data_IF_202823336173
#
_entry.id   IF_202823336173
#
_cell.length_a   1.000
_cell.length_b   1.000
_cell.length_c   1.000
_cell.angle_alpha   90.00
_cell.angle_beta   90.00
_cell.angle_gamma   90.00
#
_symmetry.space_group_name_H-M   'P 1'
#
loop_
_entity.id
_entity.type
_entity.pdbx_description
1 polymer ?
#
# COMPACT_ATOMS: atom_id res chain seq x y z
N UNK A 1 -8.32 17.99 -9.98
CA UNK A 1 -7.57 17.78 -10.67
C UNK A 1 -7.38 15.95 -10.03
N UNK A 2 -7.94 15.05 -10.99
CA UNK A 2 -7.88 13.65 -10.39
C UNK A 2 -6.75 12.75 -10.36
N UNK A 3 -6.71 12.50 -9.31
CA UNK A 3 -5.40 11.15 -8.78
C UNK A 3 -5.36 10.62 -9.81
N UNK A 4 -4.40 10.27 -11.16
CA UNK A 4 -4.93 9.06 -11.74
C UNK A 4 -4.37 7.76 -11.14
N UNK A 5 -5.36 6.90 -10.77
CA UNK A 5 -5.30 5.51 -10.35
C UNK A 5 -4.69 4.59 -11.29
N UNK A 6 -4.09 3.80 -11.37
CA UNK A 6 -3.50 2.52 -12.67
C UNK A 6 -4.00 1.28 -11.79
N UNK A 7 -3.26 0.28 -11.50
CA UNK A 7 -2.96 -1.03 -10.92
C UNK A 7 -3.77 -0.53 -8.98
N UNK A 8 -4.93 -1.78 -8.63
CA UNK A 8 -5.59 -1.64 -7.17
C UNK A 8 -5.35 -3.26 -7.11
N UNK A 9 -3.84 -3.16 -6.59
CA UNK A 9 -3.96 -4.29 -5.29
C UNK A 9 -3.96 -5.10 -3.95
N UNK A 10 -4.75 -5.74 -3.42
CA UNK A 10 -4.85 -6.23 -2.09
C UNK A 10 -4.80 -7.52 -1.85
N UNK A 11 -4.54 -7.78 -0.25
CA UNK A 11 -3.97 -8.77 -0.13
C UNK A 11 -5.73 -9.41 -0.08
N UNK A 12 -5.24 -10.97 -0.20
CA UNK A 12 -6.30 -11.88 -0.51
C UNK A 12 -7.73 -12.33 0.87
N UNK A 13 -7.15 -11.52 1.53
CA UNK A 13 -8.37 -11.32 3.16
C UNK A 13 -9.45 -10.26 2.71
N UNK A 14 -10.38 -10.77 2.92
CA UNK A 14 -11.90 -9.95 2.70
C UNK A 14 -11.66 -8.43 3.06
N UNK A 15 -11.40 -8.13 4.10
CA UNK A 15 -11.10 -6.85 5.08
C UNK A 15 -10.64 -6.03 3.89
N UNK A 16 -9.27 -6.37 3.17
CA UNK A 16 -8.22 -5.97 2.26
C UNK A 16 -9.17 -5.69 0.86
N UNK A 17 -9.56 -6.48 1.00
CA UNK A 17 -10.45 -6.62 -1.06
C UNK A 17 -11.16 -6.00 -1.25
N UNK A 18 -12.41 -5.92 0.44
CA UNK A 18 -13.34 -4.95 0.12
C UNK A 18 -13.57 -3.86 0.14
N UNK A 19 -12.48 -3.27 0.83
CA UNK A 19 -11.74 -1.84 1.39
C UNK A 19 -11.22 -1.30 -0.16
N UNK A 20 -10.37 -2.05 -0.82
CA UNK A 20 -10.19 -1.92 -2.23
C UNK A 20 -11.14 -1.62 -3.31
N UNK A 21 -12.16 -2.59 -3.43
CA UNK A 21 -13.14 -2.97 -3.92
C UNK A 21 -14.31 -1.37 -3.62
N UNK A 22 -14.66 -1.00 -2.20
CA UNK A 22 -15.28 -0.24 -2.25
C UNK A 22 -14.49 1.44 -2.16
N UNK A 23 -13.29 1.57 -2.42
CA UNK A 23 -12.92 2.85 -2.50
C UNK A 23 -12.43 2.89 -3.78
N UNK A 24 -12.29 2.22 -4.79
CA UNK A 24 -11.60 2.19 -5.85
C UNK A 24 -12.42 1.30 -7.29
N UNK A 25 -13.49 0.60 -6.97
CA UNK A 25 -13.99 -0.14 -7.88
C UNK A 25 -13.36 -1.64 -8.16
N UNK A 26 -12.30 -1.66 -8.20
CA UNK A 26 -11.58 -3.14 -8.62
C UNK A 26 -9.85 -3.23 -7.74
N UNK A 27 -10.47 -4.33 -7.60
CA UNK A 27 -9.11 -5.44 -6.84
C UNK A 27 -8.60 -6.22 -7.73
N UNK A 28 -7.27 -6.76 -7.48
CA UNK A 28 -6.69 -7.61 -7.69
C UNK A 28 -5.83 -8.01 -6.56
N UNK A 29 -6.27 -9.28 -6.38
CA UNK A 29 -5.79 -10.28 -4.99
C UNK A 29 -4.49 -10.18 -5.15
N UNK A 30 -3.38 -10.28 -4.32
CA UNK A 30 -1.88 -10.68 -4.25
C UNK A 30 -1.46 -10.94 -3.04
N UNK A 31 -0.81 -12.14 -2.96
CA UNK A 31 -0.38 -12.74 -1.58
C UNK A 31 0.83 -11.95 -1.03
N UNK A 32 1.48 -11.74 -2.13
CA UNK A 32 2.83 -10.12 -1.67
C UNK A 32 2.08 -9.28 -0.25
N UNK A 33 1.14 -9.13 -0.21
CA UNK A 33 0.10 -7.95 0.42
C UNK A 33 -0.36 -9.06 1.88
N UNK A 34 -0.31 -10.24 1.40
CA UNK A 34 -0.64 -11.10 3.13
C UNK A 34 0.49 -10.10 4.64
N UNK A 35 -0.66 -10.09 5.14
CA UNK A 35 -0.03 -9.50 6.78
C UNK A 35 1.71 -10.79 7.21
N UNK A 36 2.61 -9.96 7.33
CA UNK A 36 4.00 -10.36 7.90
C UNK A 36 3.83 -10.66 9.41
N UNK A 37 3.86 -11.66 10.13
CA UNK A 37 3.73 -11.68 10.97
C UNK A 37 5.91 -11.83 11.70
N UNK A 38 5.91 -10.90 12.93
CA UNK A 38 7.42 -10.49 13.61
C UNK A 38 7.60 -11.84 14.20
N UNK A 39 8.63 -12.49 13.59
CA UNK A 39 9.43 -13.52 13.61
C UNK A 39 9.46 -14.92 13.24
N UNK A 40 8.01 -14.95 12.22
CA UNK A 40 7.64 -15.90 11.49
C UNK A 40 8.65 -16.52 10.25
N UNK A 41 8.68 -17.68 10.35
CA UNK A 41 9.31 -18.47 9.26
C UNK A 41 9.24 -17.40 8.45
N UNK A 42 10.35 -17.48 7.17
CA UNK A 42 9.63 -16.44 6.12
C UNK A 42 9.72 -15.44 6.14
N UNK A 43 9.80 -14.53 6.96
CA UNK A 43 9.64 -13.10 7.04
C UNK A 43 10.25 -12.34 6.43
N UNK A 44 11.93 -12.42 6.59
CA UNK A 44 13.06 -12.23 5.56
C UNK A 44 12.00 -12.10 3.87
N UNK A 45 11.69 -13.47 3.24
CA UNK A 45 11.44 -13.61 2.03
C UNK A 45 10.14 -13.08 1.60
N UNK A 46 9.28 -12.54 2.94
CA UNK A 46 8.09 -11.91 2.80
C UNK A 46 8.19 -9.93 2.64
N UNK A 47 9.54 -9.88 3.40
CA UNK A 47 10.23 -8.37 3.21
C UNK A 47 10.49 -8.23 1.96
N UNK A 48 11.18 -9.14 1.73
CA UNK A 48 12.25 -8.81 0.27
C UNK A 48 11.33 -8.60 -1.21
N UNK A 49 10.20 -9.53 -0.70
CA UNK A 49 9.06 -9.68 -2.05
C UNK A 49 8.03 -8.19 -1.78
N UNK A 50 8.00 -7.94 -0.69
CA UNK A 50 7.16 -6.81 -0.39
C UNK A 50 7.96 -5.24 -0.97
N UNK A 51 9.00 -5.40 -0.31
CA UNK A 51 9.95 -4.18 -0.57
C UNK A 51 10.37 -3.96 -2.52
N UNK A 52 10.26 -5.13 -2.97
CA UNK A 52 10.29 -5.34 -4.61
C UNK A 52 8.76 -4.22 -5.05
N UNK A 53 7.91 -5.17 -4.59
CA UNK A 53 6.29 -4.48 -4.77
C UNK A 53 6.50 -2.96 -4.62
N UNK A 54 6.75 -2.54 -3.58
CA UNK A 54 6.92 -1.00 -2.85
C UNK A 54 7.76 -0.23 -4.37
N UNK A 55 8.91 -0.98 -4.49
CA UNK A 55 10.08 -0.26 -5.29
C UNK A 55 9.58 -0.61 -6.98
N UNK A 56 8.60 -1.30 -7.11
CA UNK A 56 8.23 -0.92 -8.72
C UNK A 56 7.55 0.10 -9.22
N UNK A 57 8.46 0.43 -10.23
CA UNK A 57 7.69 1.89 -11.14
C UNK A 57 6.36 1.37 -11.37
N UNK A 58 5.32 2.60 -11.26
CA UNK A 58 3.42 2.21 -11.46
C UNK A 58 3.86 2.80 -13.19
N UNK A 59 3.01 1.99 -13.85
CA UNK A 59 2.94 1.64 -15.46
C UNK A 59 1.93 3.04 -16.31
N UNK A 60 1.26 3.13 -15.15
CA UNK A 60 0.04 4.55 -15.82
C UNK A 60 -0.66 4.53 -14.44
N UNK A 61 -0.36 5.73 -13.87
CA UNK A 61 -0.89 6.49 -13.11
C UNK A 61 -0.31 6.05 -11.44
N UNK A 62 -0.98 6.44 -10.58
CA UNK A 62 -0.39 5.58 -9.32
C UNK A 62 -0.63 4.33 -8.75
N UNK A 63 -0.19 3.16 -8.75
CA UNK A 63 -0.21 2.28 -8.27
C UNK A 63 -1.26 2.34 -6.45
N UNK A 64 -2.05 1.35 -6.26
CA UNK A 64 -2.94 1.16 -5.20
C UNK A 64 -2.71 -0.10 -4.58
N UNK A 65 -2.04 -0.44 -3.09
CA UNK A 65 -1.87 -1.24 -2.59
C UNK A 65 -2.31 -1.48 -1.21
N UNK A 66 -3.25 -2.59 -0.94
CA UNK A 66 -4.03 -2.33 0.00
C UNK A 66 -3.67 -3.93 1.39
N UNK A 67 -2.80 -3.49 2.75
CA UNK A 67 -2.17 -4.48 2.99
C UNK A 67 -2.87 -4.48 4.43
N UNK A 68 -2.08 -4.86 5.45
CA UNK A 68 -2.11 -4.97 6.67
C UNK A 68 -0.86 -3.77 7.20
N UNK A 69 -0.96 -3.24 8.67
CA UNK A 69 -0.28 -2.28 9.12
C UNK A 69 1.05 -2.99 9.48
N UNK A 70 1.06 -4.48 9.73
CA UNK A 70 2.48 -5.28 9.66
C UNK A 70 3.35 -5.30 8.49
N UNK A 71 2.80 -5.00 7.04
CA UNK A 71 3.50 -4.58 5.63
C UNK A 71 4.47 -3.21 6.11
N UNK A 72 3.51 -2.42 6.41
CA UNK A 72 3.98 -0.93 6.61
C UNK A 72 5.32 -1.01 7.76
N UNK A 73 4.97 -1.51 8.68
CA UNK A 73 5.67 -1.21 9.59
C UNK A 73 7.52 -2.19 9.23
N UNK A 74 7.01 -3.30 8.80
CA UNK A 74 8.39 -3.81 8.29
C UNK A 74 9.16 -2.74 7.44
N UNK A 75 8.46 -2.96 6.18
CA UNK A 75 8.91 -2.12 4.98
C UNK A 75 8.90 -0.94 5.54
N UNK A 76 8.75 -0.05 5.63
CA UNK A 76 8.67 1.83 5.67
C UNK A 76 8.70 2.04 7.22
N UNK A 77 8.87 1.49 7.99
CA UNK A 77 8.46 1.60 9.42
C UNK A 77 7.33 2.92 10.30
N UNK A 78 6.23 2.40 9.15
CA UNK A 78 5.10 3.50 9.44
C UNK A 78 3.96 2.38 9.59
N UNK A 79 3.25 2.91 11.20
CA UNK A 79 1.85 2.55 11.39
C UNK A 79 0.56 3.57 11.52
N UNK A 80 0.24 3.89 10.24
CA UNK A 80 -0.90 4.73 10.46
C UNK A 80 -1.80 4.19 10.80
N UNK A 81 -2.85 4.79 11.21
CA UNK A 81 -4.11 4.56 12.24
C UNK A 81 -5.33 3.48 10.64
N UNK A 82 -6.07 3.01 11.05
CA UNK A 82 -6.99 2.08 10.35
C UNK A 82 -7.61 3.12 9.25
N UNK A 83 -7.37 2.82 7.94
CA UNK A 83 -8.00 3.83 7.28
C UNK A 83 -6.82 4.82 6.76
N UNK A 84 -6.12 5.20 7.07
CA UNK A 84 -4.93 5.60 6.50
C UNK A 84 -4.05 5.54 5.51
N UNK A 85 -3.14 5.93 4.97
CA UNK A 85 -2.15 5.50 4.04
C UNK A 85 -0.74 5.93 4.24
N UNK A 86 0.62 5.59 3.24
CA UNK A 86 1.11 6.01 3.17
C UNK A 86 1.69 6.48 1.57
N UNK A 87 2.35 7.15 1.07
CA UNK A 87 2.71 7.27 -0.25
C UNK A 87 4.18 7.02 -0.45
N UNK A 88 4.53 6.49 -1.81
CA UNK A 88 5.61 6.43 -1.49
C UNK A 88 6.40 6.38 -2.90
N UNK A 89 7.21 6.79 -3.00
CA UNK A 89 7.56 6.84 -4.47
C UNK A 89 8.82 6.12 -4.66
N UNK A 90 9.11 5.25 -5.75
CA UNK A 90 10.28 4.45 -6.39
C UNK A 90 11.31 5.95 -6.42
N UNK A 91 12.52 4.77 -6.76
CA UNK A 91 13.61 5.36 -6.76
C UNK A 91 14.58 5.60 -8.19
N UNK A 92 13.92 4.07 -9.11
CA UNK A 92 14.97 3.41 -9.63
C UNK A 92 15.70 2.49 -9.45
N UNK A 93 15.90 2.01 -7.96
CA UNK A 93 17.08 1.14 -7.96
C UNK A 93 16.29 0.23 -7.23
N UNK A 94 15.50 -0.02 -6.80
CA UNK A 94 14.62 -1.21 -6.30
C UNK A 94 14.51 -0.75 -4.96
N UNK A 95 15.29 1.10 -4.43
CA UNK A 95 14.06 1.63 -3.08
C UNK A 95 13.06 2.59 -3.65
N UNK A 96 12.92 3.14 -2.64
CA UNK A 96 11.73 3.92 -2.39
C UNK A 96 11.82 4.67 -1.42
N UNK A 97 11.04 5.98 -1.48
CA UNK A 97 11.27 7.02 -0.66
C UNK A 97 9.68 7.23 0.06
N UNK A 98 9.75 7.45 1.34
CA UNK A 98 8.33 7.72 1.84
C UNK A 98 7.77 9.47 1.53
N UNK A 99 7.01 9.43 1.02
CA UNK A 99 6.80 11.29 0.48
C UNK A 99 5.72 11.70 1.46
N UNK A 100 4.73 10.61 2.01
CA UNK A 100 3.53 11.52 2.42
C UNK A 100 3.51 10.29 3.71
N UNK A 101 2.27 10.39 4.47
CA UNK A 101 2.11 9.46 5.69
C UNK A 101 0.47 10.48 5.57
N UNK A 102 -0.92 10.26 5.47
CA UNK A 102 -2.21 10.32 5.49
C UNK A 102 -2.82 9.85 6.28
N UNK A 103 -3.43 10.50 7.24
CA UNK A 103 -4.29 10.16 8.30
C UNK A 103 -5.70 10.04 8.13
N UNK A 104 -6.88 9.01 8.65
CA UNK A 104 -8.19 9.08 7.87
C UNK A 104 -8.86 9.99 7.79
N UNK A 105 -8.70 10.86 9.29
CA UNK A 105 -9.51 12.36 9.12
C UNK A 105 -9.01 13.30 8.03
N UNK A 106 -7.86 12.29 7.53
CA UNK A 106 -7.60 13.75 6.45
C UNK A 106 -8.09 13.43 5.04
N UNK A 107 -8.65 12.20 4.65
CA UNK A 107 -9.11 12.28 3.32
C UNK A 107 -9.99 13.38 3.10
N UNK A 108 -11.11 13.59 3.64
CA UNK A 108 -11.89 14.75 2.90
C UNK A 108 -11.66 15.82 2.78
N UNK A 109 -10.43 16.39 3.61
CA UNK A 109 -9.98 17.86 3.34
C UNK A 109 -8.94 17.78 2.30
N UNK A 110 -8.44 16.26 1.44
CA UNK A 110 -7.65 16.00 0.48
C UNK A 110 -8.42 15.71 -0.83
N UNK A 111 -9.62 14.95 -0.48
CA UNK A 111 -10.43 15.37 -1.84
C UNK A 111 -11.92 16.28 -1.69
N UNK A 112 -11.92 17.46 -0.98
CA UNK A 112 -12.13 18.45 -1.44
C UNK A 112 -11.20 19.92 -1.74
N UNK A 113 -9.93 19.18 -2.60
CA UNK A 113 -8.91 19.74 -2.76
C UNK A 113 -8.18 19.42 -4.05
N UNK A 114 -9.19 18.26 -4.82
CA UNK A 114 -9.12 17.48 -6.22
C UNK A 114 -10.33 17.68 -6.74
#
# INVERSE_FOLDING_TARGET
MRIPVGEVRASPYCRTADTAELAFGRVQRDDALLPIPEGADGEERAEARLRELLSDEPSEGNTVLVGHVTNLRLAVDATPEEGGAVVLRPDGDGRFLLIAEIAPGAWQRLADRS
#
